data_IF_443176369886
#
_entry.id   IF_443176369886
#
_cell.length_a   1.000
_cell.length_b   1.000
_cell.length_c   1.000
_cell.angle_alpha   90.00
_cell.angle_beta   90.00
_cell.angle_gamma   90.00
#
_symmetry.space_group_name_H-M   'P 1'
#
loop_
_entity.id
_entity.type
_entity.pdbx_description
1 polymer ?
#
# COMPACT_ATOMS: atom_id res chain seq x y z
N UNK A 1 -14.94 -7.51 0.83
CA UNK A 1 -13.93 -8.39 0.49
C UNK A 1 -14.97 -9.54 0.33
N UNK A 2 -15.58 -9.97 1.63
CA UNK A 2 -16.23 -11.28 1.61
C UNK A 2 -17.32 -11.29 1.03
N UNK A 3 -18.40 -10.42 0.98
CA UNK A 3 -19.42 -9.57 0.39
C UNK A 3 -19.04 -9.60 -1.29
N UNK A 4 -18.12 -8.82 -1.65
CA UNK A 4 -17.78 -8.49 -3.39
C UNK A 4 -17.56 -9.70 -3.63
N UNK A 5 -17.15 -10.34 -3.23
CA UNK A 5 -16.58 -11.94 -4.00
C UNK A 5 -18.27 -12.84 -3.71
N UNK A 6 -18.88 -12.71 -3.40
CA UNK A 6 -20.40 -13.24 -3.30
C UNK A 6 -21.01 -12.34 -4.31
N UNK A 7 -21.06 -11.12 -4.03
CA UNK A 7 -22.12 -10.90 -5.48
C UNK A 7 -20.83 -10.85 -6.74
N UNK A 8 -19.67 -10.69 -7.02
CA UNK A 8 -19.21 -11.03 -8.03
C UNK A 8 -19.79 -12.83 -8.50
N UNK A 9 -19.30 -13.91 -7.82
CA UNK A 9 -20.05 -14.45 -8.09
C UNK A 9 -21.61 -15.23 -8.30
N UNK A 10 -22.30 -13.88 -8.04
CA UNK A 10 -24.05 -14.32 -8.28
C UNK A 10 -23.86 -13.58 -9.76
N UNK A 11 -23.10 -12.36 -9.51
CA UNK A 11 -23.26 -12.16 -10.93
C UNK A 11 -23.02 -13.05 -12.10
N UNK A 12 -21.62 -13.37 -12.55
CA UNK A 12 -21.51 -14.43 -13.29
C UNK A 12 -21.89 -15.48 -13.09
N UNK A 13 -22.93 -16.34 -12.03
CA UNK A 13 -23.83 -16.95 -12.30
C UNK A 13 -25.29 -17.01 -12.97
N UNK A 14 -25.65 -15.51 -13.10
CA UNK A 14 -26.91 -14.34 -13.44
C UNK A 14 -26.41 -14.26 -14.85
N UNK A 15 -25.18 -13.95 -15.52
CA UNK A 15 -24.78 -13.60 -16.88
C UNK A 15 -24.91 -12.36 -17.07
N UNK A 16 -24.72 -11.30 -15.56
CA UNK A 16 -24.28 -10.10 -15.79
C UNK A 16 -22.86 -9.89 -15.73
N UNK A 17 -22.37 -10.31 -16.97
CA UNK A 17 -20.94 -9.65 -17.10
C UNK A 17 -20.21 -8.31 -16.79
N UNK A 18 -21.55 -7.27 -17.30
CA UNK A 18 -21.02 -5.56 -17.31
C UNK A 18 -20.37 -5.73 -15.48
N UNK A 19 -21.75 -5.81 -14.54
CA UNK A 19 -21.85 -5.92 -13.11
C UNK A 19 -20.43 -6.35 -12.74
N UNK A 20 -20.15 -7.70 -13.50
CA UNK A 20 -18.73 -8.67 -12.66
C UNK A 20 -17.43 -8.09 -13.17
N UNK A 21 -17.41 -6.91 -14.23
CA UNK A 21 -16.51 -6.55 -14.20
C UNK A 21 -16.39 -4.87 -13.52
N UNK A 22 -17.41 -4.39 -13.16
CA UNK A 22 -17.62 -3.39 -12.53
C UNK A 22 -17.23 -3.81 -11.27
N UNK A 23 -17.37 -5.10 -9.94
CA UNK A 23 -17.34 -5.15 -9.10
C UNK A 23 -15.23 -5.97 -8.95
N UNK A 24 -15.06 -6.11 -10.44
CA UNK A 24 -13.50 -6.36 -10.70
C UNK A 24 -13.02 -5.38 -10.48
N UNK A 25 -13.16 -4.44 -11.46
CA UNK A 25 -12.77 -3.04 -11.03
C UNK A 25 -12.33 -2.44 -9.61
N UNK A 26 -13.65 -2.18 -9.10
CA UNK A 26 -14.13 -1.94 -7.27
C UNK A 26 -13.20 -2.88 -6.68
N UNK A 27 -12.53 -3.87 -7.00
CA UNK A 27 -12.08 -5.15 -6.28
C UNK A 27 -10.57 -4.68 -6.39
N UNK A 28 -10.10 -4.40 -7.57
CA UNK A 28 -8.64 -4.14 -7.53
C UNK A 28 -8.06 -2.66 -7.13
N UNK A 29 -9.02 -1.60 -7.00
CA UNK A 29 -8.97 -0.37 -6.48
C UNK A 29 -8.75 -0.35 -5.41
N UNK A 30 -9.65 -1.65 -4.75
CA UNK A 30 -9.64 -1.77 -2.52
C UNK A 30 -8.15 -2.02 -2.50
N UNK A 31 -7.81 -3.39 -2.80
CA UNK A 31 -6.20 -3.97 -2.88
C UNK A 31 -5.47 -3.07 -3.28
N UNK A 32 -5.59 -2.31 -4.42
CA UNK A 32 -4.35 -0.77 -4.74
C UNK A 32 -4.19 -0.26 -3.32
N UNK A 33 -5.47 0.18 -3.21
CA UNK A 33 -5.96 1.58 -1.46
C UNK A 33 -5.37 0.72 -0.48
N UNK A 34 -5.56 -0.63 -0.56
CA UNK A 34 -5.25 -1.42 1.05
C UNK A 34 -3.75 -1.34 1.08
N UNK A 35 -3.21 -1.82 -0.46
CA UNK A 35 -1.39 -1.54 -0.37
C UNK A 35 -0.80 -0.29 0.01
N UNK A 36 -1.24 0.63 -0.47
CA UNK A 36 -1.00 2.18 -0.12
C UNK A 36 -1.01 2.67 1.09
N UNK A 37 -1.68 2.74 1.41
CA UNK A 37 -2.10 2.50 3.45
C UNK A 37 -1.25 2.14 4.22
N UNK A 38 -0.88 0.80 4.04
CA UNK A 38 0.23 -0.11 4.71
C UNK A 38 1.55 0.75 4.32
N UNK A 39 2.05 1.15 3.69
CA UNK A 39 3.27 2.18 2.52
C UNK A 39 3.16 3.85 3.44
N UNK A 40 2.04 4.00 3.54
CA UNK A 40 1.84 5.30 4.36
C UNK A 40 2.12 5.52 6.04
N UNK A 41 1.46 4.06 6.50
CA UNK A 41 1.92 3.84 7.81
C UNK A 41 3.27 3.27 8.04
N UNK A 42 3.99 2.60 7.41
CA UNK A 42 5.62 2.99 7.24
C UNK A 42 6.42 4.31 7.06
N UNK A 43 5.49 5.05 6.17
CA UNK A 43 6.33 6.51 6.23
C UNK A 43 6.29 7.18 7.69
N UNK A 44 4.99 7.47 8.06
CA UNK A 44 4.62 7.96 9.18
C UNK A 44 5.92 7.42 10.38
N UNK A 45 6.22 6.27 10.58
CA UNK A 45 6.58 5.73 11.38
C UNK A 45 7.84 5.89 11.44
N UNK A 46 8.35 6.17 10.04
CA UNK A 46 10.20 6.34 9.82
C UNK A 46 9.83 7.95 9.54
N UNK A 47 9.12 8.67 9.18
CA UNK A 47 9.31 10.29 9.57
C UNK A 47 9.22 10.59 11.10
N UNK A 48 8.65 10.13 11.97
CA UNK A 48 8.59 10.08 13.20
C UNK A 48 9.94 10.30 13.89
N UNK A 49 10.44 8.84 13.24
CA UNK A 49 12.07 8.90 14.01
C UNK A 49 12.86 9.18 13.45
N UNK A 50 12.63 9.67 11.81
CA UNK A 50 13.71 11.00 11.95
C UNK A 50 13.19 12.06 12.40
N UNK A 51 12.34 12.80 12.49
CA UNK A 51 11.79 13.80 13.63
C UNK A 51 12.93 13.32 14.88
N UNK A 52 12.35 12.87 15.23
CA UNK A 52 13.04 12.24 16.97
C UNK A 52 14.84 12.85 16.69
N UNK A 53 15.30 11.77 16.15
CA UNK A 53 16.13 11.73 15.40
C UNK A 53 16.81 13.53 15.37
N UNK A 54 16.59 14.10 14.48
CA UNK A 54 16.56 15.35 14.56
C UNK A 54 16.88 16.27 15.95
N UNK A 55 15.64 16.33 16.31
CA UNK A 55 15.35 16.98 17.84
C UNK A 55 16.01 16.44 18.70
N UNK A 56 16.40 15.43 18.59
CA UNK A 56 17.36 14.88 20.20
C UNK A 56 18.74 14.63 19.79
N UNK A 57 18.78 14.90 18.64
CA UNK A 57 20.10 14.71 17.86
C UNK A 57 20.78 13.31 18.53
N UNK A 58 19.95 12.91 18.00
CA UNK A 58 20.02 10.83 19.31
C UNK A 58 19.87 9.79 17.88
N UNK A 59 20.42 8.74 17.53
CA UNK A 59 20.12 7.74 17.17
C UNK A 59 20.23 6.57 17.91
N UNK A 60 18.88 5.77 18.66
CA UNK A 60 18.95 4.44 19.41
C UNK A 60 19.52 3.21 18.23
N UNK A 61 19.82 1.58 18.77
CA UNK A 61 19.56 1.02 17.98
C UNK A 61 18.28 0.70 17.65
N UNK A 62 17.29 0.80 18.57
CA UNK A 62 15.82 0.41 18.30
C UNK A 62 15.49 1.21 17.01
N UNK A 63 15.60 2.55 16.99
CA UNK A 63 15.21 3.45 15.85
C UNK A 63 15.98 3.48 14.79
N UNK A 64 16.85 2.97 14.78
CA UNK A 64 17.81 2.18 13.54
C UNK A 64 17.29 0.96 12.72
N UNK A 65 16.72 0.27 13.80
CA UNK A 65 15.80 -0.73 13.50
C UNK A 65 15.10 -1.03 12.94
N UNK A 66 13.86 0.14 13.58
CA UNK A 66 12.39 0.61 13.34
C UNK A 66 12.37 1.39 11.67
N UNK A 67 13.53 2.08 11.73
CA UNK A 67 13.83 2.62 10.24
C UNK A 67 14.11 2.05 9.22
N UNK A 68 15.14 1.36 9.20
CA UNK A 68 15.51 0.34 8.27
C UNK A 68 14.38 -1.24 7.94
N UNK A 69 13.39 -1.08 8.80
CA UNK A 69 12.38 -2.03 8.66
C UNK A 69 11.65 -1.32 7.95
N UNK A 70 10.85 -0.07 8.28
CA UNK A 70 10.41 0.65 7.69
C UNK A 70 10.49 0.82 6.08
N UNK A 71 11.68 1.08 5.81
CA UNK A 71 12.39 1.18 4.57
C UNK A 71 12.15 -0.28 3.69
N UNK A 72 12.20 -1.43 4.45
CA UNK A 72 12.51 -2.60 3.64
C UNK A 72 10.87 -2.98 3.65
N UNK A 73 9.83 -2.69 4.75
CA UNK A 73 8.71 -3.31 4.11
C UNK A 73 8.19 -2.05 3.17
N UNK A 74 8.31 -0.91 2.95
CA UNK A 74 7.65 0.14 2.09
C UNK A 74 8.10 -0.49 0.49
N UNK A 75 9.69 -0.42 0.52
CA UNK A 75 10.18 -1.00 -0.72
C UNK A 75 9.32 -2.64 -1.16
N UNK A 76 9.17 -3.49 -0.55
CA UNK A 76 8.50 -4.77 -0.73
C UNK A 76 6.81 -4.71 -0.95
N UNK A 77 6.44 -3.67 -0.43
CA UNK A 77 5.19 -3.68 -0.92
C UNK A 77 4.93 -2.64 -1.94
N UNK A 78 5.74 -1.75 -2.34
CA UNK A 78 5.28 -0.94 -3.65
C UNK A 78 5.89 -1.77 -4.79
N UNK A 79 6.44 -3.18 -4.72
CA UNK A 79 6.08 -3.83 -5.77
C UNK A 79 5.32 -4.59 -5.93
N UNK A 80 4.66 -4.70 -6.85
CA UNK A 80 3.33 -5.58 -7.71
C UNK A 80 3.30 -6.57 -7.87
N UNK A 81 2.53 -8.02 -7.75
CA UNK A 81 3.01 -9.36 -7.90
C UNK A 81 3.48 -9.70 -8.95
N UNK A 82 3.74 -8.76 -10.54
CA UNK A 82 4.41 -8.92 -11.73
C UNK A 82 6.12 -8.78 -11.47
N UNK A 83 5.95 -8.17 -9.79
CA UNK A 83 8.11 -8.36 -9.96
C UNK A 83 8.59 -7.33 -10.49
N UNK A 84 7.71 -6.51 -11.52
CA UNK A 84 8.47 -5.63 -12.55
C UNK A 84 7.69 -4.30 -12.58
N UNK A 85 6.89 -3.92 -11.95
CA UNK A 85 6.06 -3.03 -11.67
C UNK A 85 5.57 -2.64 -10.25
N UNK A 86 5.36 -1.16 -9.90
CA UNK A 86 5.40 -0.16 -8.92
C UNK A 86 4.05 0.29 -8.53
N UNK A 87 3.68 0.04 -7.37
CA UNK A 87 2.06 1.29 -6.99
C UNK A 87 2.49 2.33 -7.45
N UNK A 88 3.56 2.80 -6.93
CA UNK A 88 4.39 4.23 -6.97
C UNK A 88 5.29 4.17 -7.29
N UNK A 89 5.52 4.93 -8.62
CA UNK A 89 6.78 5.23 -10.00
C UNK A 89 7.85 6.17 -8.39
N UNK A 90 9.21 5.99 -8.84
CA UNK A 90 9.94 6.78 -8.24
C UNK A 90 10.12 8.25 -8.50
N UNK A 91 9.06 8.53 -10.02
CA UNK A 91 9.15 9.85 -9.70
C UNK A 91 7.91 10.61 -9.26
N UNK A 92 6.73 9.39 -8.62
CA UNK A 92 5.11 10.01 -8.47
C UNK A 92 5.28 10.14 -7.35
N UNK A 93 5.56 9.90 -6.29
CA UNK A 93 5.75 10.39 -4.66
C UNK A 93 4.84 11.26 -4.17
N UNK A 94 5.39 12.13 -5.62
CA UNK A 94 4.64 12.90 -4.70
C UNK A 94 3.34 13.77 -4.76
N UNK A 95 2.68 13.04 -5.67
CA UNK A 95 1.10 12.36 -5.80
C UNK A 95 0.54 12.32 -4.43
N UNK A 96 1.41 11.65 -3.62
CA UNK A 96 0.97 10.41 -2.48
C UNK A 96 1.48 11.66 -1.14
N UNK A 97 2.16 12.35 -1.52
CA UNK A 97 2.79 13.45 -0.32
C UNK A 97 2.28 14.83 -0.32
N UNK A 98 1.60 14.99 -0.91
CA UNK A 98 0.74 15.93 -1.14
C UNK A 98 -0.48 16.69 -0.21
#
# INVERSE_FOLDING_TARGET
>A
MTQELIDLRQSILEGRYDDALEIIDDLEEMSKQGTLRKIEAFLVRLVIHLIQNQVEQRLTNSWIASISDSVIQIDKLNVKDNQKSYYIQSNKWGEYLA
#
